data_IF_572013218420
#
_entry.id   IF_572013218420
#
_cell.length_a   1.000
_cell.length_b   1.000
_cell.length_c   1.000
_cell.angle_alpha   90.00
_cell.angle_beta   90.00
_cell.angle_gamma   90.00
#
_symmetry.space_group_name_H-M   'P 1'
#
loop_
_entity.id
_entity.type
_entity.pdbx_description
1 polymer ?
#
# COMPACT_ATOMS: atom_id res chain seq x y z
N UNK A 1 -9.78 16.67 14.39
CA UNK A 1 -10.58 15.32 14.84
C UNK A 1 -11.20 14.77 13.66
N UNK A 2 -11.05 13.28 13.94
CA UNK A 2 -11.48 12.57 12.89
C UNK A 2 -13.08 12.48 13.28
N UNK A 3 -13.86 12.90 12.22
CA UNK A 3 -15.47 12.77 12.72
C UNK A 3 -15.84 11.56 11.59
N UNK A 4 -16.11 10.62 12.57
CA UNK A 4 -17.20 9.21 11.60
C UNK A 4 -18.30 9.76 11.32
N UNK A 5 -18.42 10.21 9.46
CA UNK A 5 -19.82 10.32 8.82
C UNK A 5 -19.61 11.28 7.79
N UNK A 6 -19.49 10.79 6.79
CA UNK A 6 -19.97 11.04 5.74
C UNK A 6 -19.77 10.19 4.79
N UNK A 7 -21.13 9.99 4.23
CA UNK A 7 -21.84 8.51 3.17
C UNK A 7 -21.01 8.22 2.20
N UNK A 8 -20.93 6.59 2.43
CA UNK A 8 -20.51 5.92 1.27
C UNK A 8 -21.16 6.04 0.07
N UNK A 9 -20.48 6.51 -0.46
CA UNK A 9 -20.47 6.97 -2.73
C UNK A 9 -19.94 7.55 -3.18
N UNK A 10 -18.81 6.29 -3.95
CA UNK A 10 -18.00 6.77 -5.37
C UNK A 10 -16.83 7.44 -4.63
N UNK A 11 -15.88 6.79 -3.93
CA UNK A 11 -14.33 6.80 -3.97
C UNK A 11 -14.12 5.67 -5.08
N UNK A 12 -13.86 6.08 -6.77
CA UNK A 12 -13.56 5.33 -7.82
C UNK A 12 -11.45 5.41 -7.05
N UNK A 13 -11.80 3.81 -6.73
CA UNK A 13 -10.25 3.35 -6.30
C UNK A 13 -9.67 3.21 -7.55
N UNK A 14 -9.26 4.70 -8.01
CA UNK A 14 -8.08 4.82 -9.37
C UNK A 14 -6.81 4.14 -8.26
N UNK A 15 -7.05 2.66 -9.18
CA UNK A 15 -5.89 1.27 -9.13
C UNK A 15 -4.87 2.21 -9.58
N UNK A 16 -3.92 2.55 -8.71
CA UNK A 16 -2.49 3.34 -8.97
C UNK A 16 -1.84 2.07 -10.43
N UNK A 17 -1.31 2.52 -11.38
CA UNK A 17 -0.92 1.84 -12.44
C UNK A 17 0.59 0.80 -11.97
N UNK A 18 0.81 1.32 -10.48
CA UNK A 18 2.38 0.54 -9.64
C UNK A 18 0.92 -0.79 -9.10
N UNK A 19 0.19 -0.66 -8.60
CA UNK A 19 -0.71 -1.55 -7.73
C UNK A 19 -1.30 -2.27 -8.78
N UNK A 20 -1.46 -2.20 -9.75
CA UNK A 20 -2.09 -3.17 -10.87
C UNK A 20 -0.58 -4.39 -11.33
N UNK A 21 0.48 -3.33 -11.25
CA UNK A 21 1.65 -3.99 -11.27
C UNK A 21 1.75 -5.08 -10.44
N UNK A 22 1.97 -4.79 -9.39
CA UNK A 22 2.15 -5.77 -8.10
C UNK A 22 1.48 -7.07 -7.65
N UNK A 23 0.20 -6.34 -8.20
CA UNK A 23 -1.45 -7.35 -8.01
C UNK A 23 -1.58 -8.87 -8.91
N UNK A 24 -0.66 -8.31 -10.13
CA UNK A 24 -0.91 -9.79 -11.40
C UNK A 24 -2.31 -9.55 -11.80
N UNK A 25 -3.14 -8.01 -11.72
CA UNK A 25 -4.38 -8.20 -12.22
C UNK A 25 -3.95 -7.95 -13.67
N UNK A 26 -4.26 -8.59 -15.03
CA UNK A 26 -3.79 -8.62 -15.98
C UNK A 26 -5.39 -7.84 -16.66
N UNK A 27 -5.26 -6.79 -17.62
CA UNK A 27 -6.06 -5.87 -18.23
C UNK A 27 -6.73 -7.15 -19.03
N UNK A 28 -8.02 -7.20 -19.17
CA UNK A 28 -9.01 -7.92 -20.15
C UNK A 28 -9.05 -6.86 -21.29
N UNK A 29 -8.15 -7.51 -22.85
CA UNK A 29 -8.10 -6.96 -23.69
C UNK A 29 -9.83 -6.64 -24.45
N UNK A 30 -9.80 -5.44 -25.04
CA UNK A 30 -11.04 -5.20 -25.65
C UNK A 30 -10.82 -4.53 -27.10
N UNK A 31 -11.04 -5.54 -27.71
CA UNK A 31 -10.44 -4.97 -29.81
C UNK A 31 -11.22 -4.44 -30.45
N UNK A 32 -11.33 -3.16 -30.54
CA UNK A 32 -12.00 -2.33 -31.53
C UNK A 32 -11.25 -1.49 -32.80
N UNK A 33 -11.04 -1.91 -33.94
CA UNK A 33 -10.74 -1.68 -34.66
C UNK A 33 -10.88 -0.47 -35.61
N UNK A 34 -9.73 0.14 -36.23
CA UNK A 34 -9.19 0.47 -37.14
C UNK A 34 -9.67 1.64 -38.23
N UNK A 35 -9.28 2.32 -38.61
CA UNK A 35 -9.16 3.18 -39.74
C UNK A 35 -7.82 3.88 -40.27
N UNK A 36 -7.46 3.69 -41.57
CA UNK A 36 -5.92 4.40 -42.60
C UNK A 36 -5.92 5.95 -42.51
N UNK A 37 -4.96 6.24 -42.72
CA UNK A 37 -4.29 7.36 -43.52
C UNK A 37 -3.06 7.52 -43.34
N UNK A 38 -1.99 7.21 -44.75
CA UNK A 38 -0.61 7.37 -45.45
C UNK A 38 0.05 8.58 -45.09
N UNK A 39 1.57 8.30 -45.01
CA UNK A 39 2.09 9.56 -44.86
C UNK A 39 3.96 9.09 -45.22
N UNK A 40 4.47 9.41 -45.26
CA UNK A 40 5.95 8.82 -45.74
C UNK A 40 7.11 9.46 -44.74
N UNK A 41 7.88 8.33 -44.32
CA UNK A 41 9.36 8.13 -43.77
C UNK A 41 10.15 9.56 -43.73
N UNK A 42 10.52 10.06 -42.94
CA UNK A 42 12.20 10.62 -42.22
C UNK A 42 12.55 9.91 -40.66
N UNK A 43 13.60 9.50 -40.52
CA UNK A 43 13.62 8.78 -38.96
C UNK A 43 14.48 9.77 -38.42
N UNK A 44 14.32 9.81 -36.97
CA UNK A 44 15.51 10.13 -36.46
C UNK A 44 16.22 8.64 -35.43
N UNK A 45 17.23 8.13 -35.31
CA UNK A 45 18.30 7.06 -35.23
C UNK A 45 17.46 7.29 -33.31
N UNK A 46 16.47 6.66 -32.73
CA UNK A 46 16.49 6.36 -31.48
C UNK A 46 17.02 4.99 -30.91
N UNK A 47 18.37 5.54 -30.36
CA UNK A 47 19.20 4.66 -29.72
C UNK A 47 18.46 3.25 -28.80
N UNK A 48 18.42 2.22 -28.84
CA UNK A 48 18.14 1.04 -28.75
C UNK A 48 18.56 0.33 -27.53
N UNK A 49 19.11 0.80 -26.51
CA UNK A 49 19.26 0.56 -25.07
C UNK A 49 17.79 -0.65 -24.80
N UNK A 50 17.87 -1.56 -25.96
CA UNK A 50 17.14 -2.82 -24.81
C UNK A 50 17.86 -2.74 -24.06
N UNK A 51 17.13 -2.55 -22.78
CA UNK A 51 17.14 -3.22 -21.75
C UNK A 51 16.49 -3.83 -21.42
N UNK A 52 16.97 -5.16 -21.46
CA UNK A 52 16.33 -6.61 -20.93
C UNK A 52 16.45 -7.01 -19.88
N UNK A 53 15.39 -6.20 -19.01
CA UNK A 53 15.42 -6.33 -17.92
C UNK A 53 14.39 -7.74 -17.72
N UNK A 54 15.26 -9.08 -17.79
CA UNK A 54 14.52 -9.97 -16.98
C UNK A 54 13.59 -9.69 -15.33
N UNK A 55 12.66 -8.66 -15.92
CA UNK A 55 12.02 -8.49 -14.57
C UNK A 55 11.47 -9.83 -13.95
N UNK A 56 11.65 -10.73 -13.47
CA UNK A 56 10.69 -11.01 -12.62
C UNK A 56 9.43 -10.60 -11.97
N UNK A 57 8.28 -11.45 -12.37
CA UNK A 57 7.17 -10.71 -11.55
C UNK A 57 7.48 -10.92 -10.55
N UNK A 58 7.01 -10.82 -9.39
CA UNK A 58 6.37 -10.59 -8.33
C UNK A 58 7.24 -10.86 -6.73
N UNK A 59 8.05 -10.42 -6.22
CA UNK A 59 8.93 -11.31 -4.79
C UNK A 59 8.58 -9.54 -4.41
N UNK A 60 7.89 -9.42 -3.90
CA UNK A 60 8.08 -8.18 -2.96
C UNK A 60 7.95 -8.56 -1.01
N UNK A 61 9.16 -7.97 -1.35
CA UNK A 61 9.55 -8.13 0.71
C UNK A 61 8.52 -6.78 1.43
N UNK A 62 8.99 -7.24 2.79
CA UNK A 62 8.21 -6.40 3.66
C UNK A 62 8.86 -4.82 3.45
N UNK A 63 9.91 -4.83 3.11
CA UNK A 63 10.58 -3.91 3.05
C UNK A 63 9.97 -2.59 1.98
N UNK A 64 10.05 -3.46 0.84
CA UNK A 64 9.64 -3.14 -0.32
C UNK A 64 8.23 -3.08 -0.42
N UNK A 65 7.42 -3.25 0.37
CA UNK A 65 5.84 -2.48 0.96
C UNK A 65 6.02 -1.50 1.75
N UNK A 66 6.58 -1.86 2.59
CA UNK A 66 6.48 -0.20 3.66
C UNK A 66 7.23 1.31 2.90
N UNK A 67 8.06 0.46 2.31
CA UNK A 67 8.65 1.84 1.54
C UNK A 67 7.33 1.72 0.52
N UNK A 68 6.46 1.60 -0.14
CA UNK A 68 5.83 1.63 -1.26
C UNK A 68 4.60 2.31 -0.28
N UNK A 69 4.17 1.65 0.86
CA UNK A 69 3.37 2.83 1.47
C UNK A 69 3.33 3.73 2.01
N UNK A 70 4.43 4.23 2.38
CA UNK A 70 5.36 5.34 2.85
C UNK A 70 5.33 6.43 1.62
N UNK A 71 5.42 6.43 0.67
CA UNK A 71 5.49 7.32 -0.74
C UNK A 71 4.14 7.19 -0.96
N UNK A 72 3.50 6.38 -0.82
CA UNK A 72 1.66 6.73 -1.01
C UNK A 72 1.54 7.62 -0.01
N UNK A 73 1.40 7.69 1.55
CA UNK A 73 1.10 7.99 2.41
C UNK A 73 1.37 9.83 2.68
N UNK A 74 2.76 9.76 2.22
CA UNK A 74 3.73 10.92 1.96
C UNK A 74 2.66 11.90 1.15
N UNK A 75 2.75 11.64 -0.08
CA UNK A 75 2.26 12.28 -1.22
C UNK A 75 0.80 12.58 -1.27
N UNK A 76 -0.15 11.64 -0.24
CA UNK A 76 -1.41 12.27 0.51
C UNK A 76 -1.84 13.11 1.29
N UNK A 77 -0.36 13.18 2.30
CA UNK A 77 -0.59 14.25 2.88
C UNK A 77 -0.94 13.28 4.40
N UNK A 78 -0.87 12.22 4.23
CA UNK A 78 -0.92 11.36 6.13
C UNK A 78 0.24 11.53 6.70
N UNK A 79 -0.26 12.15 7.84
CA UNK A 79 0.80 12.50 8.59
C UNK A 79 1.26 10.45 9.76
N UNK A 80 2.77 10.73 9.67
CA UNK A 80 3.66 9.55 10.76
C UNK A 80 3.65 8.24 9.29
N UNK A 81 3.66 8.82 8.23
CA UNK A 81 3.41 7.52 6.87
C UNK A 81 4.33 6.71 6.96
N UNK A 82 5.51 7.03 7.27
CA UNK A 82 6.51 5.64 7.42
C UNK A 82 6.09 5.02 8.75
N UNK A 83 5.60 5.27 10.15
CA UNK A 83 5.29 4.30 11.01
C UNK A 83 3.78 3.48 10.87
N UNK A 84 3.18 4.43 10.23
CA UNK A 84 1.91 3.98 9.87
C UNK A 84 1.51 2.88 8.54
N UNK A 85 3.09 2.81 7.85
CA UNK A 85 3.57 1.68 7.09
C UNK A 85 4.05 0.44 7.78
N UNK A 86 5.00 0.97 8.49
CA UNK A 86 5.64 -0.36 9.17
C UNK A 86 4.87 -0.89 9.78
N UNK A 87 3.74 -0.19 11.20
CA UNK A 87 2.63 -0.84 11.60
C UNK A 87 1.48 -1.93 11.13
N UNK A 88 1.25 -1.30 9.99
CA UNK A 88 0.45 -2.04 9.16
C UNK A 88 1.09 -3.41 8.68
N UNK A 89 2.01 -3.22 8.06
CA UNK A 89 2.88 -4.43 7.61
C UNK A 89 3.13 -5.47 8.81
N UNK A 90 4.14 -4.87 9.53
CA UNK A 90 4.01 -5.68 10.87
C UNK A 90 2.47 -6.50 11.33
N UNK A 91 1.71 -5.76 11.51
CA UNK A 91 0.78 -5.93 11.65
C UNK A 91 0.14 -7.45 11.23
N UNK A 92 0.16 -7.51 9.85
CA UNK A 92 -0.68 -8.47 8.64
C UNK A 92 1.03 -9.60 9.24
N UNK A 93 1.80 -9.71 9.00
CA UNK A 93 2.97 -10.53 9.52
C UNK A 93 2.71 -10.91 10.62
N UNK A 94 2.13 -10.61 11.54
CA UNK A 94 1.54 -11.32 13.08
C UNK A 94 3.08 -10.51 14.30
N UNK A 95 4.12 -9.30 14.08
CA UNK A 95 4.97 -8.87 14.40
C UNK A 95 4.05 -7.63 15.16
N UNK A 96 4.95 -6.99 16.37
CA UNK A 96 4.53 -5.95 17.60
C UNK A 96 4.86 -4.67 16.71
N UNK A 97 6.16 -5.16 16.23
CA UNK A 97 7.04 -3.86 15.63
C UNK A 97 7.62 -4.37 14.46
N UNK A 98 8.25 -3.30 13.56
CA UNK A 98 8.89 -4.03 12.31
C UNK A 98 10.25 -4.18 12.14
N UNK A 99 11.13 -4.02 13.57
CA UNK A 99 11.99 -4.14 14.32
C UNK A 99 12.30 -5.52 14.73
N UNK A 100 10.83 -5.99 15.02
CA UNK A 100 10.99 -7.32 15.57
C UNK A 100 10.82 -8.63 14.75
N UNK A 101 10.54 -7.90 13.31
CA UNK A 101 10.25 -9.32 12.51
C UNK A 101 11.93 -9.50 12.23
N UNK A 102 11.60 -11.35 12.16
CA UNK A 102 12.72 -12.51 11.86
C UNK A 102 13.22 -12.05 10.48
N UNK A 103 14.56 -12.38 10.41
CA UNK A 103 15.20 -12.40 8.86
C UNK A 103 14.81 -13.08 8.16
N UNK A 104 13.97 -13.84 7.96
CA UNK A 104 13.48 -15.09 7.12
C UNK A 104 12.07 -14.06 6.62
N UNK A 105 11.18 -13.36 8.07
CA UNK A 105 10.31 -12.67 7.52
C UNK A 105 10.56 -11.40 6.33
N UNK A 106 11.73 -11.08 6.96
CA UNK A 106 11.81 -9.72 5.96
C UNK A 106 12.33 -9.87 4.73
N UNK A 107 13.02 -11.42 4.52
CA UNK A 107 13.71 -11.81 2.81
C UNK A 107 12.23 -12.62 2.25
N UNK A 108 11.29 -13.28 3.19
CA UNK A 108 10.07 -14.01 2.44
C UNK A 108 9.10 -12.83 1.73
N UNK A 109 8.93 -13.40 0.27
CA UNK A 109 7.90 -12.57 -0.53
C UNK A 109 6.28 -12.53 0.36
N UNK A 110 6.09 -11.68 0.28
CA UNK A 110 4.62 -11.57 0.88
C UNK A 110 3.56 -12.02 0.11
N UNK A 111 2.67 -12.91 0.67
CA UNK A 111 1.17 -14.12 0.16
C UNK A 111 0.17 -12.97 -0.80
N UNK A 112 -0.07 -13.74 -1.51
CA UNK A 112 -1.54 -12.62 -2.06
C UNK A 112 -2.39 -12.13 -1.17
N UNK A 113 -2.68 -12.70 -0.56
CA UNK A 113 -3.25 -12.58 1.13
C UNK A 113 -2.94 -11.42 2.29
N UNK A 114 -1.54 -11.35 2.58
CA UNK A 114 -1.19 -10.51 3.33
C UNK A 114 -1.37 -9.26 2.47
N UNK A 115 -0.35 -9.02 1.04
CA UNK A 115 -1.16 -7.99 0.10
C UNK A 115 -2.16 -7.41 0.12
N UNK A 116 -3.35 -7.67 -0.28
CA UNK A 116 -4.46 -8.18 -0.07
C UNK A 116 -4.96 -7.29 1.81
N UNK A 117 -4.96 -8.08 2.89
CA UNK A 117 -4.83 -7.18 4.33
C UNK A 117 -3.99 -5.64 4.22
N UNK A 118 -2.66 -5.88 3.93
CA UNK A 118 -2.17 -4.83 3.99
C UNK A 118 -2.55 -3.48 2.85
N UNK A 119 -3.21 -3.65 1.80
CA UNK A 119 -4.04 -2.84 1.00
C UNK A 119 -5.17 -2.57 1.68
N UNK A 120 -5.90 -3.30 2.31
CA UNK A 120 -7.37 -3.03 2.70
C UNK A 120 -6.84 -2.09 3.91
N UNK A 121 -6.15 -2.05 4.48
CA UNK A 121 -5.82 -1.83 6.33
C UNK A 121 -5.49 -0.12 5.68
N UNK A 122 -4.56 -0.02 4.52
CA UNK A 122 -3.96 1.13 4.26
C UNK A 122 -4.93 1.91 3.78
N UNK A 123 -6.03 2.03 2.66
CA UNK A 123 -7.02 2.50 2.08
C UNK A 123 -7.45 3.26 3.31
N UNK A 124 -7.70 2.37 4.80
CA UNK A 124 -8.69 3.09 5.64
C UNK A 124 -7.52 4.17 6.38
N UNK A 125 -6.59 3.83 6.27
CA UNK A 125 -5.09 4.78 6.61
C UNK A 125 -5.33 6.00 5.99
N UNK A 126 -5.84 6.19 4.56
CA UNK A 126 -6.13 6.87 3.50
C UNK A 126 -7.24 8.02 3.37
N UNK A 127 -7.78 7.34 4.13
CA UNK A 127 -9.49 7.87 4.78
C UNK A 127 -8.84 8.81 6.06
N UNK A 128 -7.52 8.89 6.36
CA UNK A 128 -7.27 10.01 7.20
C UNK A 128 -7.39 9.01 8.85
N UNK A 129 -8.31 8.04 8.66
CA UNK A 129 -8.14 7.27 9.74
C UNK A 129 -7.12 6.75 10.79
N UNK A 130 -6.80 7.30 12.30
CA UNK A 130 -5.60 6.91 13.33
C UNK A 130 -5.40 5.19 13.21
N UNK A 131 -3.80 5.21 12.69
CA UNK A 131 -3.35 4.08 12.98
C UNK A 131 -3.97 2.90 13.45
N UNK A 132 -4.19 3.20 14.90
CA UNK A 132 -4.48 2.62 15.95
C UNK A 132 -6.04 2.08 15.91
N UNK A 133 -6.89 3.15 15.29
CA UNK A 133 -8.36 2.99 15.10
C UNK A 133 -8.31 1.50 13.74
N UNK A 134 -7.29 1.85 12.48
CA UNK A 134 -6.92 1.03 11.55
C UNK A 134 -6.66 -0.59 12.09
N UNK A 135 -5.62 -0.94 12.61
CA UNK A 135 -5.32 -1.82 13.56
C UNK A 135 -6.44 -2.70 14.38
N UNK A 136 -7.03 -2.08 14.60
CA UNK A 136 -8.20 -2.14 15.92
C UNK A 136 -7.27 -2.85 17.17
N UNK A 137 -6.59 -2.65 17.48
CA UNK A 137 -5.79 -2.79 18.52
C UNK A 137 -4.35 -2.01 18.64
N UNK A 138 -4.33 -1.52 20.43
CA UNK A 138 -2.81 -0.82 20.48
C UNK A 138 -2.13 -1.31 21.48
N UNK A 139 -0.95 -1.54 21.78
CA UNK A 139 -0.40 -1.55 23.04
C UNK A 139 -0.12 0.06 23.60
N UNK A 140 -0.22 -0.35 24.60
CA UNK A 140 0.14 0.65 25.88
C UNK A 140 0.46 0.26 27.23
N UNK A 141 1.55 0.80 27.22
CA UNK A 141 2.55 0.24 28.58
C UNK A 141 2.43 -1.60 28.27
N UNK A 142 2.17 -2.24 29.56
CA UNK A 142 2.05 -3.83 29.41
C UNK A 142 0.64 -4.31 28.84
N UNK A 143 0.16 -3.56 28.65
CA UNK A 143 -1.16 -4.20 28.15
C UNK A 143 -2.14 -3.74 26.72
N UNK A 144 -2.16 -4.85 25.99
CA UNK A 144 -2.93 -4.20 24.80
C UNK A 144 -4.23 -4.29 24.52
N UNK A 145 -4.23 -2.79 24.17
CA UNK A 145 -5.57 -2.47 24.02
C UNK A 145 -6.93 -3.01 22.88
N UNK A 146 -7.98 -2.66 22.69
CA UNK A 146 -9.03 -2.90 21.54
C UNK A 146 -9.25 -2.06 21.58
N UNK A 147 -9.01 -1.01 20.32
CA UNK A 147 -9.24 0.16 19.83
C UNK A 147 -10.59 -0.08 18.65
N UNK A 148 -11.18 1.10 19.07
CA UNK A 148 -12.42 1.06 18.07
C UNK A 148 -12.95 2.62 18.34
N UNK A 149 -13.05 3.48 16.84
CA UNK A 149 -14.13 4.76 17.47
C UNK A 149 -15.46 4.64 17.97
N UNK A 150 -15.76 5.29 19.20
CA UNK A 150 -15.17 6.64 19.23
C UNK A 150 -13.92 6.20 20.62
N UNK A 151 -13.78 5.56 20.93
CA UNK A 151 -12.50 5.26 22.61
C UNK A 151 -11.41 6.02 22.06
N UNK A 152 -10.81 6.93 22.47
CA UNK A 152 -9.87 7.84 23.11
C UNK A 152 -8.83 6.74 22.75
N UNK A 153 -7.94 7.29 22.33
CA UNK A 153 -6.24 6.79 21.97
C UNK A 153 -5.53 7.66 23.18
N UNK A 154 -4.96 6.42 23.76
CA UNK A 154 -4.19 6.71 24.95
C UNK A 154 -2.82 8.09 24.12
N UNK A 155 -2.48 8.64 24.82
CA UNK A 155 -1.50 9.55 24.82
C UNK A 155 -0.27 8.82 26.01
N UNK A 156 1.00 9.68 25.38
CA UNK A 156 2.38 9.08 25.78
C UNK A 156 2.26 10.22 27.32
N UNK A 157 1.67 11.53 27.24
CA UNK A 157 1.92 12.81 27.52
C UNK A 157 0.88 12.50 29.05
N UNK A 158 0.23 11.26 28.85
CA UNK A 158 -1.09 10.84 30.39
C UNK A 158 -0.51 9.71 31.15
N UNK A 159 0.67 9.58 31.07
CA UNK A 159 1.28 8.08 31.81
C UNK A 159 1.53 8.72 32.93
#
# INVERSE_FOLDING_TARGET
MWKPGTDFTTMRCLTHPLLRRLLGLSPQCVQGGSSQTKGPILSPKRSSLRQSCSARPGLVTATDVVNYWQKVFETNGIPEARESSEYIVSFVLGAKTFQSLNSKSLRTPLTAVQQEQIQQLSNKRLERMPVQYVLGEWDFQDLTLKMRPPVFIPRPETE
#
